data_IF_155877118604
#
_entry.id   IF_155877118604
#
_cell.length_a   1.000
_cell.length_b   1.000
_cell.length_c   1.000
_cell.angle_alpha   90.00
_cell.angle_beta   90.00
_cell.angle_gamma   90.00
#
_symmetry.space_group_name_H-M   'P 1'
#
loop_
_entity.id
_entity.type
_entity.pdbx_description
1 polymer ?
#
# COMPACT_ATOMS: atom_id res chain seq x y z
N UNK A 1 0.16 -30.30 1.64
CA UNK A 1 -1.25 -29.50 2.76
C UNK A 1 -2.11 -28.93 1.41
N UNK A 2 -3.31 -28.82 1.87
CA UNK A 2 -4.29 -27.98 1.40
C UNK A 2 -4.20 -26.89 0.90
N UNK A 3 -4.52 -25.85 -0.28
CA UNK A 3 -4.53 -24.24 -0.69
C UNK A 3 -5.14 -23.94 0.67
N UNK A 4 -5.17 -22.74 1.37
CA UNK A 4 -6.03 -22.38 2.59
C UNK A 4 -7.03 -21.06 1.40
N UNK A 5 -7.54 -21.02 2.19
CA UNK A 5 -8.82 -19.68 1.18
C UNK A 5 -8.10 -18.15 0.53
N UNK A 6 -6.93 -18.39 1.62
CA UNK A 6 -6.35 -16.95 1.18
C UNK A 6 -5.13 -17.52 -0.17
N UNK A 7 -4.03 -18.64 -0.06
CA UNK A 7 -3.56 -19.20 -0.80
C UNK A 7 -3.92 -19.67 -2.86
N UNK A 8 -5.42 -19.92 -2.37
CA UNK A 8 -5.88 -20.77 -3.85
C UNK A 8 -5.95 -19.65 -4.78
N UNK A 9 -6.56 -18.72 -4.44
CA UNK A 9 -6.91 -17.69 -4.93
C UNK A 9 -6.20 -17.30 -5.82
N UNK A 10 -4.76 -16.88 -5.72
CA UNK A 10 -3.45 -16.64 -5.74
C UNK A 10 -2.84 -17.68 -6.35
N UNK A 11 -2.87 -18.91 -6.08
CA UNK A 11 -2.55 -20.15 -7.35
C UNK A 11 -2.95 -19.86 -8.55
N UNK A 12 -4.28 -20.29 -8.09
CA UNK A 12 -5.59 -20.17 -9.82
C UNK A 12 -5.05 -19.16 -10.31
N UNK A 13 -4.63 -18.13 -10.16
CA UNK A 13 -3.87 -16.88 -10.90
C UNK A 13 -3.12 -16.81 -11.49
N UNK A 14 -1.94 -17.71 -10.70
CA UNK A 14 -0.49 -18.29 -11.30
C UNK A 14 -0.76 -18.99 -12.91
N UNK A 15 -1.58 -20.05 -12.14
CA UNK A 15 -2.37 -21.08 -13.28
C UNK A 15 -2.94 -20.27 -14.77
N UNK A 16 -3.92 -19.31 -14.20
CA UNK A 16 -4.06 -18.53 -15.36
C UNK A 16 -3.53 -17.68 -16.16
N UNK A 17 -2.40 -16.83 -15.45
CA UNK A 17 -1.35 -16.09 -16.21
C UNK A 17 -0.93 -17.34 -17.27
N UNK A 18 -0.37 -18.13 -16.51
CA UNK A 18 0.48 -19.19 -17.37
C UNK A 18 -0.02 -19.58 -18.47
N UNK A 19 -1.71 -19.95 -18.76
CA UNK A 19 -2.23 -20.18 -19.22
C UNK A 19 -2.15 -19.21 -20.45
N UNK A 20 -2.90 -18.15 -19.90
CA UNK A 20 -2.79 -16.62 -21.13
C UNK A 20 -1.57 -16.60 -21.65
N UNK A 21 -0.31 -17.03 -21.07
CA UNK A 21 0.92 -16.34 -21.71
C UNK A 21 1.80 -17.20 -22.43
N UNK A 22 1.07 -18.60 -22.55
CA UNK A 22 1.26 -19.70 -23.56
C UNK A 22 -0.17 -19.49 -24.79
N UNK A 23 -1.12 -18.98 -24.43
CA UNK A 23 -1.76 -19.27 -25.29
C UNK A 23 -1.57 -17.75 -26.45
N UNK A 24 -1.98 -18.66 -27.75
CA UNK A 24 -1.54 -17.60 -29.14
C UNK A 24 -2.81 -16.52 -29.27
N UNK A 25 -3.89 -17.34 -29.21
CA UNK A 25 -5.17 -16.80 -29.07
C UNK A 25 -5.41 -15.65 -28.44
N UNK A 26 -5.22 -15.80 -26.90
CA UNK A 26 -5.86 -14.88 -25.70
C UNK A 26 -4.75 -13.45 -25.98
N UNK A 27 -5.60 -12.23 -26.45
CA UNK A 27 -4.96 -11.41 -26.02
C UNK A 27 -5.21 -10.06 -24.96
N UNK A 28 -6.32 -10.75 -24.13
CA UNK A 28 -6.85 -9.95 -22.91
C UNK A 28 -6.81 -11.07 -21.62
N UNK A 29 -6.10 -11.26 -20.56
CA UNK A 29 -6.40 -11.49 -18.98
C UNK A 29 -7.18 -10.75 -18.59
N UNK A 30 -8.16 -10.77 -18.15
CA UNK A 30 -9.05 -9.64 -17.01
C UNK A 30 -8.87 -10.18 -15.65
N UNK A 31 -8.46 -9.64 -14.38
CA UNK A 31 -8.63 -10.18 -13.31
C UNK A 31 -9.63 -9.69 -12.85
N UNK A 32 -10.33 -9.93 -11.60
CA UNK A 32 -10.70 -9.11 -10.67
C UNK A 32 -10.06 -9.93 -9.32
N UNK A 33 -9.91 -8.26 -9.06
CA UNK A 33 -8.54 -8.85 -7.35
C UNK A 33 -9.60 -8.25 -6.49
N UNK A 34 -9.54 -8.88 -5.65
CA UNK A 34 -9.79 -8.41 -4.24
C UNK A 34 -8.92 -7.41 -3.49
N UNK A 35 -8.60 -6.72 -2.77
CA UNK A 35 -8.07 -5.26 -2.50
C UNK A 35 -7.16 -6.02 -1.27
N UNK A 36 -7.43 -7.18 -0.51
CA UNK A 36 -6.54 -7.89 0.30
C UNK A 36 -5.54 -8.37 -0.66
N UNK A 37 -5.71 -8.99 -1.79
CA UNK A 37 -4.92 -9.86 -2.36
C UNK A 37 -3.90 -9.31 -3.43
N UNK A 38 -4.86 -7.88 -3.73
CA UNK A 38 -3.76 -7.01 -4.55
C UNK A 38 -2.21 -6.98 -5.13
N UNK A 39 -1.64 -7.36 -3.89
CA UNK A 39 -0.29 -7.21 -4.07
C UNK A 39 0.60 -8.02 -4.30
N UNK A 40 -0.37 -9.34 -4.18
CA UNK A 40 0.06 -10.69 -4.59
C UNK A 40 -0.02 -10.99 -5.64
N UNK A 41 -1.66 -10.42 -6.50
CA UNK A 41 -1.92 -10.57 -7.77
C UNK A 41 -0.91 -10.19 -8.74
N UNK A 42 -0.74 -8.65 -8.47
CA UNK A 42 0.46 -8.17 -8.80
C UNK A 42 1.66 -8.37 -9.01
N UNK A 43 2.26 -9.13 -8.07
CA UNK A 43 3.48 -9.93 -8.34
C UNK A 43 3.32 -11.30 -8.77
N UNK A 44 2.29 -11.75 -8.96
CA UNK A 44 2.22 -13.13 -9.43
C UNK A 44 2.40 -12.38 -10.90
N UNK A 45 1.40 -11.51 -11.76
CA UNK A 45 0.99 -11.26 -12.84
C UNK A 45 2.82 -10.30 -13.59
N UNK A 46 3.91 -9.81 -12.56
CA UNK A 46 4.77 -9.81 -12.85
C UNK A 46 5.52 -10.58 -13.05
N UNK A 47 5.11 -11.56 -12.39
CA UNK A 47 6.40 -12.52 -12.61
C UNK A 47 5.90 -13.41 -14.19
N UNK A 48 4.79 -12.79 -14.47
CA UNK A 48 4.77 -13.66 -15.89
C UNK A 48 6.09 -13.47 -16.64
N UNK A 49 6.83 -12.61 -16.70
CA UNK A 49 8.07 -12.09 -17.47
C UNK A 49 9.06 -13.11 -17.70
N UNK A 50 8.93 -13.78 -16.17
CA UNK A 50 10.06 -14.95 -16.38
C UNK A 50 9.78 -16.54 -16.09
N UNK A 51 8.48 -16.46 -16.80
CA UNK A 51 7.77 -17.74 -17.53
C UNK A 51 8.78 -18.15 -18.96
N UNK A 52 9.12 -19.67 -18.65
CA UNK A 52 9.81 -19.94 -19.57
C UNK A 52 9.43 -19.78 -21.16
N UNK A 53 8.11 -20.32 -21.12
CA UNK A 53 7.25 -20.08 -22.52
C UNK A 53 6.87 -18.12 -22.89
N UNK A 54 7.53 -17.65 -22.21
CA UNK A 54 7.45 -15.77 -22.33
C UNK A 54 8.49 -15.39 -23.47
N UNK A 55 7.74 -15.29 -24.49
CA UNK A 55 9.09 -14.21 -25.68
C UNK A 55 8.50 -13.05 -25.35
N UNK A 56 7.73 -11.98 -24.79
CA UNK A 56 7.43 -10.76 -25.04
C UNK A 56 8.01 -10.33 -23.54
N UNK A 57 8.47 -9.39 -23.43
CA UNK A 57 8.82 -8.63 -22.33
C UNK A 57 7.34 -7.79 -21.84
N UNK A 58 7.65 -7.45 -20.75
CA UNK A 58 6.82 -7.31 -19.74
C UNK A 58 6.49 -5.67 -19.76
N UNK A 59 5.64 -4.87 -19.82
CA UNK A 59 5.72 -3.19 -19.54
C UNK A 59 4.66 -3.10 -18.80
N UNK A 60 4.69 -2.87 -17.05
CA UNK A 60 3.75 -3.09 -16.33
C UNK A 60 3.80 -1.09 -16.50
N UNK A 61 2.52 -1.26 -16.52
CA UNK A 61 1.98 0.14 -16.19
C UNK A 61 0.94 1.04 -14.79
N UNK A 62 1.17 0.85 -13.84
CA UNK A 62 0.60 2.09 -12.84
C UNK A 62 -0.55 3.26 -13.73
N UNK A 63 -1.24 2.55 -13.89
CA UNK A 63 -2.50 3.72 -14.22
C UNK A 63 -3.31 4.93 -12.92
N UNK A 64 -2.91 5.78 -13.05
CA UNK A 64 -3.39 6.84 -11.92
C UNK A 64 -4.91 6.93 -12.35
N UNK A 65 -5.31 7.08 -10.98
CA UNK A 65 -6.47 7.45 -10.51
C UNK A 65 -6.66 9.16 -11.03
N UNK A 66 -7.16 9.34 -11.52
CA UNK A 66 -7.53 10.80 -11.91
C UNK A 66 -9.06 11.28 -12.42
N UNK A 67 -9.32 12.20 -11.75
CA UNK A 67 -11.10 12.91 -12.03
C UNK A 67 -10.68 13.15 -13.65
N UNK A 68 -9.79 13.98 -14.41
CA UNK A 68 -9.73 13.95 -16.11
C UNK A 68 -9.05 12.83 -16.66
N UNK A 69 -9.96 12.01 -17.19
CA UNK A 69 -9.55 10.65 -17.72
C UNK A 69 -8.67 11.25 -18.48
N UNK A 70 -8.62 12.06 -19.53
CA UNK A 70 -8.16 12.12 -20.88
C UNK A 70 -6.20 12.65 -20.15
N UNK A 71 -6.46 13.25 -18.96
CA UNK A 71 -4.90 13.82 -18.15
C UNK A 71 -4.43 12.19 -17.98
N UNK A 72 -5.28 11.68 -17.14
CA UNK A 72 -4.45 10.45 -16.59
C UNK A 72 -4.37 9.15 -18.18
N UNK A 73 -5.01 9.56 -19.40
CA UNK A 73 -4.35 8.62 -20.35
C UNK A 73 -2.90 9.22 -20.88
N UNK A 74 -2.75 10.60 -20.74
CA UNK A 74 -1.48 11.53 -20.97
C UNK A 74 -0.62 11.03 -20.32
N UNK A 75 -0.77 11.20 -19.21
CA UNK A 75 0.05 10.42 -17.95
C UNK A 75 0.47 8.93 -18.09
N UNK A 76 -0.33 8.05 -18.61
CA UNK A 76 0.22 7.03 -18.63
C UNK A 76 0.73 6.72 -20.40
N UNK A 77 0.76 7.76 -21.30
CA UNK A 77 1.58 7.57 -22.13
C UNK A 77 3.30 8.20 -22.01
N UNK A 78 2.81 9.07 -21.15
CA UNK A 78 4.81 9.68 -20.57
C UNK A 78 4.81 7.98 -19.37
N UNK A 79 4.49 7.93 -19.08
CA UNK A 79 5.28 6.44 -18.43
C UNK A 79 5.57 5.27 -19.22
N UNK A 80 4.27 4.60 -20.51
CA UNK A 80 4.87 4.00 -21.21
C UNK A 80 6.11 4.21 -21.60
N UNK A 81 6.58 5.17 -22.15
CA UNK A 81 7.44 6.00 -22.89
C UNK A 81 8.82 5.85 -21.98
N UNK A 82 8.81 6.02 -20.43
CA UNK A 82 9.72 5.75 -19.75
C UNK A 82 10.05 4.19 -19.01
N UNK A 83 8.85 3.85 -19.24
CA UNK A 83 9.07 2.69 -18.99
C UNK A 83 9.73 1.26 -20.09
N UNK A 84 9.24 1.96 -21.50
CA UNK A 84 10.01 1.17 -22.34
C UNK A 84 11.38 1.38 -22.23
N UNK A 85 11.77 2.81 -22.50
CA UNK A 85 13.13 2.95 -22.52
C UNK A 85 14.09 2.81 -20.98
N UNK A 86 13.31 2.34 -20.08
CA UNK A 86 14.21 1.44 -18.59
C UNK A 86 14.60 -0.09 -19.46
N UNK A 87 13.58 -0.39 -20.24
CA UNK A 87 13.36 -1.88 -19.82
C UNK A 87 14.47 -2.19 -21.81
N UNK A 88 14.54 -1.32 -22.48
CA UNK A 88 15.52 -1.31 -23.23
C UNK A 88 17.34 -1.05 -22.94
N UNK A 89 16.98 -0.35 -21.96
CA UNK A 89 18.69 -0.19 -21.59
C UNK A 89 18.87 -0.95 -20.25
N UNK A 90 18.18 -1.95 -20.04
CA UNK A 90 17.97 -3.24 -19.33
C UNK A 90 18.53 -4.35 -20.59
N UNK A 91 18.06 -4.11 -21.52
CA UNK A 91 18.53 -5.37 -22.75
C UNK A 91 17.62 -5.77 -23.21
N UNK A 92 16.54 -5.23 -23.08
CA UNK A 92 15.07 -5.69 -23.87
C UNK A 92 15.44 -5.75 -25.24
N UNK A 93 15.15 -6.29 -25.77
CA UNK A 93 14.99 -6.74 -27.49
C UNK A 93 14.43 -5.75 -28.39
N UNK A 94 14.63 -4.38 -27.40
CA UNK A 94 13.65 -3.15 -27.81
C UNK A 94 14.40 -1.91 -29.13
N UNK A 95 13.62 -1.44 -30.13
CA UNK A 95 14.50 -0.48 -30.95
C UNK A 95 14.16 0.98 -29.56
N UNK A 96 14.84 1.61 -29.91
CA UNK A 96 14.81 3.20 -29.34
C UNK A 96 13.02 3.55 -30.00
N UNK A 97 12.20 4.52 -29.29
CA UNK A 97 11.08 4.71 -29.50
C UNK A 97 11.40 6.05 -30.55
N UNK A 98 10.53 6.08 -31.80
CA UNK A 98 10.45 7.65 -32.46
C UNK A 98 9.93 8.81 -31.44
N UNK A 99 10.31 10.30 -32.08
CA UNK A 99 9.38 11.43 -31.14
C UNK A 99 7.83 10.83 -31.12
N UNK A 100 7.29 11.90 -29.96
CA UNK A 100 6.15 11.56 -29.19
C UNK A 100 5.18 11.88 -30.95
N UNK A 101 4.08 11.26 -30.99
CA UNK A 101 3.33 12.18 -32.10
C UNK A 101 2.65 13.32 -31.90
N UNK A 102 2.62 14.31 -32.25
CA UNK A 102 1.99 15.92 -31.98
C UNK A 102 0.51 16.14 -31.95
N UNK A 103 0.10 15.00 -32.24
CA UNK A 103 -1.26 15.40 -33.06
C UNK A 103 -2.93 14.76 -32.17
N UNK A 104 -1.88 13.30 -31.17
CA UNK A 104 -3.04 12.31 -30.63
C UNK A 104 -3.19 12.80 -29.30
N UNK A 105 -4.37 12.96 -28.46
CA UNK A 105 -4.57 12.91 -27.24
C UNK A 105 -5.01 12.21 -26.16
N UNK A 106 -5.31 11.98 -25.34
CA UNK A 106 -6.30 11.28 -24.54
C UNK A 106 -5.96 9.81 -24.61
N UNK A 107 -6.55 9.10 -24.80
CA UNK A 107 -6.78 7.25 -25.06
C UNK A 107 -6.00 7.23 -26.36
N UNK A 108 -6.61 8.30 -26.82
CA UNK A 108 -5.88 7.75 -28.51
C UNK A 108 -3.81 7.88 -28.70
N UNK A 109 -3.42 8.83 -27.62
CA UNK A 109 -2.11 8.98 -27.87
C UNK A 109 -1.38 8.20 -27.08
N UNK A 110 -2.04 7.23 -25.71
CA UNK A 110 -1.91 5.74 -25.68
C UNK A 110 -1.73 5.12 -26.71
N UNK A 111 -2.93 4.83 -27.02
CA UNK A 111 -2.66 3.88 -28.15
C UNK A 111 -1.92 3.80 -29.60
N UNK A 112 -1.99 5.11 -29.89
CA UNK A 112 -0.44 5.13 -30.61
C UNK A 112 0.63 5.25 -29.94
N UNK A 113 1.24 5.65 -28.81
CA UNK A 113 2.54 5.13 -28.29
C UNK A 113 2.32 3.67 -27.94
N UNK A 114 1.19 2.98 -28.00
CA UNK A 114 1.41 1.21 -27.82
C UNK A 114 2.10 0.69 -29.49
N UNK A 115 1.53 1.01 -30.13
CA UNK A 115 1.90 0.81 -31.47
C UNK A 115 3.12 1.09 -32.07
N UNK A 116 3.52 2.17 -31.34
CA UNK A 116 5.29 2.67 -31.54
C UNK A 116 6.18 1.56 -30.76
N UNK A 117 5.54 1.33 -29.59
CA UNK A 117 6.61 0.40 -28.22
C UNK A 117 6.34 -0.97 -29.32
N UNK A 118 5.32 -1.69 -29.61
CA UNK A 118 4.69 -3.07 -30.86
C UNK A 118 6.20 -3.22 -31.83
N UNK A 119 6.26 -1.80 -32.96
CA UNK A 119 7.25 -1.37 -34.01
C UNK A 119 8.59 -1.49 -33.58
N UNK A 120 8.95 -1.11 -32.01
CA UNK A 120 10.26 -1.29 -31.44
C UNK A 120 10.80 -2.73 -31.50
N UNK A 121 9.72 -3.80 -30.93
CA UNK A 121 9.87 -5.24 -30.88
C UNK A 121 10.95 -5.92 -31.78
N UNK A 122 12.30 -6.66 -31.23
CA UNK A 122 13.27 -7.41 -32.34
C UNK A 122 12.98 -8.65 -31.94
N UNK A 123 13.45 -9.69 -32.94
CA UNK A 123 13.95 -10.73 -32.21
C UNK A 123 14.96 -11.17 -31.23
N UNK A 124 15.14 -12.06 -30.32
CA UNK A 124 13.79 -13.20 -30.42
C UNK A 124 12.57 -13.16 -29.60
N UNK A 125 12.09 -11.77 -29.04
CA UNK A 125 10.51 -10.95 -28.97
C UNK A 125 9.48 -11.02 -29.58
N UNK A 126 8.66 -12.21 -29.77
CA UNK A 126 7.44 -11.88 -30.58
C UNK A 126 6.13 -10.61 -30.20
N UNK A 127 6.47 -9.73 -29.44
CA UNK A 127 6.06 -9.19 -28.67
C UNK A 127 5.43 -8.26 -27.76
N UNK A 128 4.85 -7.76 -27.13
CA UNK A 128 4.76 -6.74 -26.12
C UNK A 128 3.66 -7.62 -24.84
N UNK A 129 3.70 -8.04 -23.39
CA UNK A 129 2.87 -8.29 -22.57
C UNK A 129 2.73 -6.74 -21.57
N UNK A 130 1.43 -6.62 -21.64
CA UNK A 130 1.40 -4.93 -20.88
C UNK A 130 0.13 -5.66 -20.04
N UNK A 131 1.36 -4.96 -18.85
CA UNK A 131 0.00 -5.31 -17.25
C UNK A 131 -0.25 -4.21 -16.73
N UNK A 132 -1.48 -3.64 -16.64
CA UNK A 132 -2.17 -2.34 -16.19
C UNK A 132 -2.87 -2.41 -14.79
N UNK A 133 -2.15 -1.60 -14.16
CA UNK A 133 -2.66 -1.64 -12.26
C UNK A 133 -3.23 -0.25 -12.25
N UNK A 134 -4.84 -0.05 -12.50
CA UNK A 134 -5.61 0.85 -11.81
C UNK A 134 -5.19 1.31 -10.92
N UNK A 135 -5.06 2.99 -10.38
CA UNK A 135 -4.47 3.13 -8.87
C UNK A 135 -5.64 3.04 -7.86
N UNK A 136 -7.14 3.33 -8.69
CA UNK A 136 -8.23 3.06 -7.93
C UNK A 136 -8.71 2.02 -7.02
N UNK A 137 -9.99 1.81 -6.71
CA UNK A 137 -11.17 0.92 -5.59
C UNK A 137 -12.29 0.60 -6.55
N UNK A 138 -12.32 2.09 -7.33
CA UNK A 138 -13.48 2.30 -8.00
C UNK A 138 -13.19 2.32 -9.51
N UNK A 139 -13.47 1.60 -11.15
CA UNK A 139 -12.92 1.70 -12.17
C UNK A 139 -14.43 2.23 -12.99
N UNK A 140 -14.01 3.50 -13.30
CA UNK A 140 -15.42 4.11 -14.04
C UNK A 140 -15.77 3.68 -15.34
N UNK A 141 -16.84 3.33 -16.01
CA UNK A 141 -17.42 2.94 -17.20
C UNK A 141 -16.39 3.15 -18.02
N UNK A 142 -16.27 4.44 -18.65
CA UNK A 142 -15.97 5.16 -19.15
C UNK A 142 -14.76 4.62 -19.34
N UNK A 143 -13.87 4.91 -18.57
CA UNK A 143 -12.42 3.99 -18.65
C UNK A 143 -12.71 2.66 -19.10
N UNK A 144 -13.27 1.60 -18.81
CA UNK A 144 -13.27 0.33 -19.28
C UNK A 144 -13.48 0.17 -20.75
N UNK A 145 -14.74 1.09 -21.10
CA UNK A 145 -15.47 1.33 -22.51
C UNK A 145 -13.60 1.80 -23.23
N UNK A 146 -12.94 2.93 -23.16
CA UNK A 146 -11.49 3.01 -23.46
C UNK A 146 -10.48 2.33 -23.82
N UNK A 147 -10.25 1.31 -22.25
CA UNK A 147 -9.82 0.53 -22.25
C UNK A 147 -9.77 -1.13 -23.43
N UNK A 148 -11.35 -1.50 -23.93
CA UNK A 148 -11.46 -2.06 -24.76
C UNK A 148 -11.49 -1.18 -25.73
N UNK A 149 -11.97 -0.24 -26.34
CA UNK A 149 -11.19 0.01 -28.05
C UNK A 149 -9.96 0.27 -27.49
N UNK A 150 -9.11 0.57 -26.58
CA UNK A 150 -7.96 -0.17 -27.39
C UNK A 150 -7.31 -1.08 -27.48
N UNK A 151 -7.74 -1.98 -26.51
CA UNK A 151 -7.09 -4.02 -26.42
C UNK A 151 -8.17 -4.03 -27.99
N UNK A 152 -9.27 -3.83 -28.45
CA UNK A 152 -9.77 -4.04 -29.79
C UNK A 152 -9.18 -3.74 -30.72
N UNK A 153 -8.29 -3.09 -31.05
CA UNK A 153 -7.51 -2.15 -32.19
C UNK A 153 -6.55 -3.24 -32.58
N UNK A 154 -7.32 -3.84 -34.01
CA UNK A 154 -6.71 -5.33 -34.75
C UNK A 154 -5.03 -4.46 -34.81
N UNK A 155 -4.39 -3.30 -35.33
CA UNK A 155 -3.29 -3.19 -34.98
C UNK A 155 -2.19 -3.16 -34.06
N UNK A 156 -3.09 -3.47 -32.62
CA UNK A 156 -2.33 -4.36 -31.16
C UNK A 156 -2.68 -5.63 -31.57
N UNK A 157 -2.52 -6.70 -32.68
CA UNK A 157 -3.06 -8.15 -32.68
C UNK A 157 -1.27 -8.89 -31.68
N UNK A 158 -0.02 -8.12 -31.98
CA UNK A 158 0.69 -8.69 -31.57
C UNK A 158 1.33 -8.47 -29.62
N UNK A 159 -0.03 -7.21 -29.75
CA UNK A 159 -0.24 -7.42 -27.92
C UNK A 159 -0.57 -7.96 -27.17
N UNK A 160 -0.41 -8.55 -25.62
CA UNK A 160 -1.11 -8.83 -24.98
C UNK A 160 -1.56 -7.90 -23.27
N UNK A 161 -2.35 -8.20 -23.31
CA UNK A 161 -2.63 -7.28 -22.04
C UNK A 161 -3.58 -8.44 -21.04
N UNK A 162 -2.77 -8.07 -19.54
CA UNK A 162 -3.19 -7.98 -18.35
C UNK A 162 -3.87 -7.22 -17.67
N UNK A 163 -5.41 -7.16 -17.01
CA UNK A 163 -5.86 -5.83 -16.54
C UNK A 163 -6.11 -6.49 -15.02
N UNK A 164 -5.81 -5.61 -14.38
CA UNK A 164 -6.40 -6.25 -12.82
C UNK A 164 -7.66 -4.77 -12.43
N UNK A 165 -8.53 -5.59 -12.23
CA UNK A 165 -9.47 -4.66 -11.57
C UNK A 165 -9.98 -5.19 -9.99
N UNK A 166 -10.59 -3.71 -9.60
CA UNK A 166 -10.62 -4.35 -8.33
C UNK A 166 -12.39 -5.59 -8.29
N UNK A 167 -12.42 -6.54 -7.39
CA UNK A 167 -13.77 -7.21 -7.33
C UNK A 167 -15.21 -6.37 -7.28
N UNK A 168 -15.18 -5.34 -7.00
CA UNK A 168 -16.03 -4.18 -7.13
C UNK A 168 -16.65 -3.58 -8.50
N UNK A 169 -15.58 -4.01 -9.31
CA UNK A 169 -16.11 -3.36 -10.79
C UNK A 169 -17.32 -4.25 -11.18
N UNK A 170 -18.33 -3.04 -12.26
CA UNK A 170 -19.19 -3.77 -12.87
C UNK A 170 -18.58 -4.05 -14.42
N UNK A 171 -17.51 -5.13 -14.29
CA UNK A 171 -16.64 -5.47 -15.77
C UNK A 171 -17.40 -6.24 -16.11
N UNK A 172 -18.26 -7.17 -16.24
CA UNK A 172 -19.47 -8.40 -16.58
C UNK A 172 -19.76 -7.54 -18.05
N UNK A 173 -20.64 -6.20 -18.41
CA UNK A 173 -20.86 -5.67 -19.68
C UNK A 173 -20.05 -5.51 -20.29
N UNK A 174 -18.39 -5.09 -20.27
CA UNK A 174 -17.56 -4.89 -20.57
C UNK A 174 -16.91 -5.96 -21.28
N UNK A 175 -16.63 -7.27 -20.15
CA UNK A 175 -16.45 -8.50 -20.29
C UNK A 175 -17.31 -8.98 -22.51
N UNK A 176 -18.42 -9.27 -22.06
CA UNK A 176 -19.47 -9.11 -23.09
C UNK A 176 -19.49 -8.62 -24.22
N UNK A 177 -18.67 -7.36 -24.46
CA UNK A 177 -18.41 -6.80 -25.61
C UNK A 177 -17.08 -7.02 -25.69
N UNK A 178 -16.40 -7.77 -25.71
CA UNK A 178 -14.33 -8.37 -25.73
C UNK A 178 -14.92 -9.98 -26.80
N UNK A 179 -14.21 -10.07 -27.72
CA UNK A 179 -14.41 -11.53 -28.51
C UNK A 179 -14.49 -12.52 -27.36
N UNK A 180 -15.13 -13.05 -27.29
CA UNK A 180 -14.79 -14.64 -26.54
C UNK A 180 -13.72 -15.49 -26.99
N UNK A 181 -13.16 -15.75 -27.58
CA UNK A 181 -11.89 -15.94 -28.41
C UNK A 181 -10.93 -15.89 -28.22
N UNK A 182 -10.87 -14.43 -27.75
CA UNK A 182 -9.25 -13.83 -27.06
C UNK A 182 -9.56 -13.02 -25.90
N UNK A 183 -10.54 -13.21 -25.05
CA UNK A 183 -10.45 -12.51 -23.80
C UNK A 183 -10.68 -14.05 -22.87
N UNK A 184 -9.94 -13.69 -21.60
CA UNK A 184 -10.05 -14.95 -20.34
C UNK A 184 -10.87 -13.96 -19.65
N UNK A 185 -11.10 -14.37 -18.72
CA UNK A 185 -11.92 -14.03 -17.47
C UNK A 185 -11.04 -14.76 -16.37
N UNK A 186 -10.89 -14.49 -14.88
CA UNK A 186 -10.19 -14.92 -13.83
C UNK A 186 -10.97 -14.35 -12.76
N UNK A 187 -11.17 -14.79 -11.26
CA UNK A 187 -11.46 -14.09 -10.65
C UNK A 187 -10.61 -14.40 -9.16
N UNK A 188 -9.60 -13.51 -8.89
CA UNK A 188 -8.82 -13.48 -7.37
C UNK A 188 -9.66 -13.18 -6.62
N UNK A 189 -10.67 -13.91 -5.92
CA UNK A 189 -11.45 -13.58 -4.82
C UNK A 189 -11.53 -14.31 -4.00
N UNK A 190 -11.28 -13.99 -2.51
CA UNK A 190 -11.20 -15.06 -1.37
C UNK A 190 -12.92 -15.46 -0.94
N UNK A 191 -13.05 -16.99 -1.08
CA UNK A 191 -14.38 -17.27 -0.48
C UNK A 191 -14.45 -16.82 0.71
N UNK A 192 -14.77 -16.33 1.27
CA UNK A 192 -15.28 -16.02 2.75
C UNK A 192 -16.18 -17.13 3.62
N UNK A 193 -16.87 -17.76 3.03
CA UNK A 193 -17.30 -18.52 3.58
C UNK A 193 -16.43 -20.07 4.48
N UNK A 194 -16.11 -20.40 3.02
CA UNK A 194 -14.61 -21.15 3.37
C UNK A 194 -13.73 -20.61 4.27
N UNK A 195 -13.17 -19.73 4.09
CA UNK A 195 -12.01 -18.65 4.98
C UNK A 195 -12.91 -18.29 6.59
N UNK A 196 -13.69 -18.42 6.97
CA UNK A 196 -14.46 -18.23 8.04
C UNK A 196 -14.37 -19.72 8.18
N UNK A 197 -15.03 -20.97 8.10
CA UNK A 197 -14.91 -22.49 8.40
C UNK A 197 -13.53 -23.12 8.40
N UNK A 198 -12.20 -22.44 7.55
CA UNK A 198 -11.41 -22.72 7.87
C UNK A 198 -10.46 -22.30 9.22
N UNK A 199 -11.06 -20.90 9.69
CA UNK A 199 -10.62 -20.32 11.09
C UNK A 199 -11.23 -20.62 12.27
N UNK A 200 -12.71 -21.29 12.07
CA UNK A 200 -12.87 -21.60 12.98
C UNK A 200 -12.65 -23.33 13.08
N UNK A 201 -12.23 -24.32 12.50
CA UNK A 201 -11.39 -25.27 12.44
C UNK A 201 -9.88 -25.56 13.15
N UNK A 202 -9.36 -23.93 12.58
CA UNK A 202 -7.96 -24.00 13.38
C UNK A 202 -8.36 -23.70 14.44
N UNK A 203 -9.45 -22.73 15.06
CA UNK A 203 -9.54 -22.30 16.68
C UNK A 203 -10.20 -23.42 17.40
N UNK A 204 -11.14 -24.27 16.92
CA UNK A 204 -11.38 -25.59 17.47
C UNK A 204 -10.01 -26.36 17.98
N UNK A 205 -9.25 -26.82 16.36
CA UNK A 205 -7.96 -27.47 16.98
C UNK A 205 -7.25 -27.48 18.08
N UNK A 206 -7.29 -25.86 18.01
CA UNK A 206 -6.08 -25.25 19.08
C UNK A 206 -6.73 -25.21 20.67
N UNK A 207 -7.94 -25.05 20.39
CA UNK A 207 -8.64 -25.51 21.46
C UNK A 207 -8.82 -26.61 22.18
N UNK A 208 -8.79 -27.86 21.44
CA UNK A 208 -8.63 -29.10 22.08
C UNK A 208 -7.18 -29.63 22.68
N UNK A 209 -6.19 -28.65 22.04
CA UNK A 209 -4.64 -29.35 22.07
C UNK A 209 -4.35 -28.55 23.91
N UNK A 210 -5.15 -27.76 24.15
CA UNK A 210 -4.67 -27.50 25.42
C UNK A 210 -3.79 -26.44 25.03
N UNK A 211 -3.59 -25.79 26.62
CA UNK A 211 -2.16 -24.79 26.27
C UNK A 211 -0.50 -25.57 26.83
N UNK A 212 0.33 -25.75 25.88
CA UNK A 212 1.02 -26.03 25.98
C UNK A 212 1.84 -27.19 24.99
N UNK A 213 0.67 -27.53 24.20
CA UNK A 213 1.38 -27.67 22.70
C UNK A 213 1.25 -27.41 21.37
N UNK A 214 1.26 -26.08 21.63
CA UNK A 214 1.63 -25.34 20.46
C UNK A 214 3.22 -24.78 20.05
N UNK A 215 3.61 -25.01 18.85
CA UNK A 215 5.02 -25.10 18.24
C UNK A 215 5.38 -23.78 18.44
N UNK A 216 6.31 -23.51 18.86
CA UNK A 216 6.70 -21.98 18.31
C UNK A 216 6.06 -21.08 17.24
N UNK A 217 5.77 -20.48 17.01
CA UNK A 217 5.44 -19.46 15.40
C UNK A 217 6.60 -19.58 14.71
N UNK A 218 6.32 -19.55 13.66
CA UNK A 218 7.65 -19.51 12.78
C UNK A 218 7.96 -18.44 12.64
N UNK A 219 9.19 -18.26 12.92
CA UNK A 219 9.56 -16.93 12.67
C UNK A 219 9.80 -16.92 11.41
N UNK A 220 9.38 -17.26 10.17
CA UNK A 220 9.00 -16.83 9.27
C UNK A 220 7.17 -15.77 9.09
N UNK A 221 6.47 -16.34 9.87
CA UNK A 221 5.69 -15.72 9.86
C UNK A 221 5.05 -14.15 10.18
N UNK A 222 6.67 -13.57 10.21
CA UNK A 222 6.47 -11.50 10.02
C UNK A 222 5.10 -11.65 9.07
N UNK A 223 4.47 -11.09 9.16
CA UNK A 223 3.01 -10.51 8.69
C UNK A 223 4.29 -10.01 7.18
N UNK A 224 4.08 -10.45 5.94
CA UNK A 224 4.94 -9.30 4.98
C UNK A 224 4.84 -8.48 5.29
N UNK A 225 6.16 -7.24 5.81
CA UNK A 225 5.89 -5.92 5.71
C UNK A 225 5.30 -5.30 5.08
N UNK A 226 3.92 -4.99 5.38
CA UNK A 226 3.48 -4.05 4.24
C UNK A 226 4.13 -2.58 4.31
N UNK A 227 4.85 -3.00 3.01
CA UNK A 227 6.01 -1.78 3.03
C UNK A 227 5.00 -0.34 2.91
N UNK A 228 4.47 -0.40 3.81
CA UNK A 228 3.93 1.21 3.72
C UNK A 228 5.12 2.22 4.14
N UNK A 229 5.65 2.92 3.53
CA UNK A 229 6.07 3.94 2.68
C UNK A 229 6.49 5.25 4.02
N UNK A 230 7.13 5.83 4.09
CA UNK A 230 8.50 6.53 4.82
C UNK A 230 8.16 8.04 4.02
N UNK A 231 8.66 9.16 4.87
CA UNK A 231 9.57 10.02 5.60
C UNK A 231 9.95 11.29 5.33
N UNK A 232 10.27 12.02 6.04
CA UNK A 232 11.17 12.77 6.22
C UNK A 232 10.96 14.16 6.99
N UNK A 233 11.37 14.76 7.71
CA UNK A 233 12.43 15.68 8.84
C UNK A 233 12.38 17.19 9.03
N UNK A 234 13.03 17.37 9.86
CA UNK A 234 12.54 18.46 11.17
C UNK A 234 12.93 19.92 11.33
N UNK A 235 11.65 20.67 12.09
CA UNK A 235 12.86 21.51 12.97
C UNK A 235 12.19 21.80 14.24
N UNK A 236 12.73 21.67 15.33
CA UNK A 236 11.81 21.81 16.56
C UNK A 236 11.40 23.14 16.82
N UNK A 237 10.22 23.66 17.22
CA UNK A 237 9.44 25.09 17.94
C UNK A 237 9.54 24.31 19.71
N UNK A 238 10.00 24.87 20.50
CA UNK A 238 9.86 25.25 22.05
C UNK A 238 8.41 25.14 22.28
N UNK A 239 8.55 23.82 23.44
CA UNK A 239 7.41 23.21 24.19
C UNK A 239 6.88 24.26 24.53
N UNK A 240 5.29 24.03 24.67
CA UNK A 240 4.24 24.78 25.60
C UNK A 240 3.96 24.13 26.58
N UNK A 241 4.22 24.32 28.15
CA UNK A 241 4.26 23.73 29.19
C UNK A 241 2.29 24.03 29.35
N UNK A 242 1.91 22.33 29.35
CA UNK A 242 0.46 21.75 29.92
C UNK A 242 0.57 21.87 31.29
N UNK A 243 -0.39 22.88 31.64
CA UNK A 243 -0.49 22.99 33.31
C UNK A 243 -1.09 21.68 33.56
N UNK A 244 -0.61 21.09 34.47
CA UNK A 244 -0.49 20.06 36.13
C UNK A 244 -1.92 20.24 36.75
N UNK A 245 -3.05 19.99 36.43
CA UNK A 245 -3.84 19.69 37.14
C UNK A 245 -5.44 18.78 36.53
N UNK A 246 -5.42 17.47 36.84
CA UNK A 246 -6.19 16.71 37.08
C UNK A 246 -5.60 14.96 37.61
N UNK A 247 -5.32 15.49 39.00
CA UNK A 247 -5.11 14.54 39.87
C UNK A 247 -6.47 13.25 40.47
N UNK A 248 -6.94 13.03 39.58
CA UNK A 248 -8.19 12.04 39.91
C UNK A 248 -7.45 10.61 40.56
N UNK A 249 -7.76 10.78 41.70
CA UNK A 249 -6.80 9.40 42.71
C UNK A 249 -7.64 8.19 42.65
N UNK A 250 -7.08 7.36 41.92
CA UNK A 250 -7.49 6.27 42.35
C UNK A 250 -6.98 5.48 42.93
N UNK A 251 -7.44 5.18 44.83
CA UNK A 251 -7.16 4.29 46.03
C UNK A 251 -6.33 3.01 45.03
N UNK A 252 -4.96 2.56 45.97
CA UNK A 252 -4.34 1.60 46.18
C UNK A 252 -5.15 0.65 46.59
N UNK A 253 -4.88 -0.32 45.15
CA UNK A 253 -5.92 -2.26 45.80
C UNK A 253 -4.66 -2.84 46.39
N UNK A 254 -5.03 -3.46 47.24
CA UNK A 254 -4.24 -4.24 48.07
C UNK A 254 -3.14 -5.16 47.43
N UNK A 255 -2.00 -4.97 48.48
CA UNK A 255 -0.42 -5.89 48.22
C UNK A 255 -0.56 -7.37 48.61
N UNK A 256 -1.06 -8.54 47.46
CA UNK A 256 -0.48 -9.38 47.42
C UNK A 256 0.64 -10.25 47.38
N UNK A 257 1.66 -9.71 48.38
CA UNK A 257 2.36 -10.70 48.46
C UNK A 257 2.13 -12.64 48.65
N UNK A 258 3.89 -12.44 47.83
CA UNK A 258 4.16 -13.88 48.17
C UNK A 258 3.15 -15.12 47.45
N UNK A 259 3.72 -14.70 45.97
CA UNK A 259 2.99 -16.30 45.06
C UNK A 259 4.19 -15.97 44.16
N UNK A 260 5.22 -16.93 44.28
CA UNK A 260 5.46 -18.14 43.18
C UNK A 260 6.37 -16.72 42.15
N UNK A 261 7.62 -16.48 41.60
CA UNK A 261 7.97 -15.83 40.20
C UNK A 261 8.86 -16.38 38.95
N UNK A 262 7.29 -17.21 39.00
CA UNK A 262 7.84 -18.31 37.92
C UNK A 262 6.34 -17.74 36.74
N UNK A 263 6.60 -16.61 36.11
CA UNK A 263 5.95 -16.51 35.05
C UNK A 263 5.18 -17.38 33.78
N UNK A 264 4.42 -16.83 33.38
CA UNK A 264 3.71 -17.77 32.98
C UNK A 264 4.74 -18.70 31.70
N UNK A 265 4.73 -20.16 31.33
CA UNK A 265 5.85 -20.31 30.76
C UNK A 265 5.28 -20.06 29.53
N UNK A 266 6.58 -19.21 28.28
CA UNK A 266 6.49 -18.70 27.21
C UNK A 266 5.06 -19.22 26.25
N UNK A 267 4.87 -20.84 26.12
CA UNK A 267 4.40 -21.38 25.37
C UNK A 267 3.12 -21.16 25.82
N UNK A 268 2.59 -21.42 26.52
CA UNK A 268 1.08 -20.65 27.12
C UNK A 268 1.15 -19.39 26.65
N UNK A 269 1.74 -18.54 27.01
CA UNK A 269 1.51 -16.73 26.23
C UNK A 269 1.41 -17.08 24.75
N UNK A 270 2.16 -17.71 23.89
CA UNK A 270 1.99 -17.71 23.15
C UNK A 270 0.80 -18.59 22.00
N UNK A 271 0.36 -19.41 22.76
CA UNK A 271 -0.92 -20.23 22.16
C UNK A 271 -2.11 -19.33 22.61
N UNK A 272 -2.22 -18.67 23.72
CA UNK A 272 -3.34 -17.77 24.08
C UNK A 272 -3.80 -16.63 23.00
N UNK A 273 -2.22 -16.07 23.13
CA UNK A 273 -1.86 -14.65 22.28
C UNK A 273 -2.69 -15.26 20.26
N UNK A 274 -2.23 -16.24 20.11
CA UNK A 274 -2.71 -16.74 18.73
C UNK A 274 -3.94 -17.12 18.87
N UNK A 275 -4.56 -17.78 19.76
CA UNK A 275 -6.38 -17.77 20.03
C UNK A 275 -7.20 -16.23 19.86
N UNK A 276 -6.68 -15.38 20.69
CA UNK A 276 -7.11 -14.32 20.46
C UNK A 276 -7.37 -13.32 19.82
N UNK A 277 -5.99 -13.31 18.95
CA UNK A 277 -5.54 -12.96 17.37
C UNK A 277 -6.71 -13.59 16.28
N UNK A 278 -6.88 -15.02 16.42
CA UNK A 278 -7.72 -15.86 15.09
C UNK A 278 -8.86 -15.52 15.78
N UNK A 279 -9.64 -15.20 16.84
CA UNK A 279 -10.76 -15.12 17.41
C UNK A 279 -11.61 -13.44 16.72
N UNK A 280 -10.58 -13.05 17.10
CA UNK A 280 -10.32 -11.45 16.43
C UNK A 280 -11.22 -11.30 15.18
N UNK A 281 -10.04 -11.90 14.19
CA UNK A 281 -10.01 -11.94 12.96
C UNK A 281 -11.49 -12.64 12.64
N UNK A 282 -11.96 -14.01 13.37
CA UNK A 282 -13.01 -14.42 13.09
C UNK A 282 -14.56 -13.13 13.21
N UNK A 283 -14.40 -12.63 14.43
CA UNK A 283 -15.33 -11.92 14.90
C UNK A 283 -15.34 -10.84 13.82
N UNK A 284 -14.50 -10.63 13.17
CA UNK A 284 -13.90 -8.91 12.31
C UNK A 284 -14.75 -9.68 11.03
N UNK A 285 -14.28 -11.19 10.87
CA UNK A 285 -15.14 -11.61 9.33
C UNK A 285 -16.92 -12.23 9.40
N UNK A 286 -16.86 -12.12 10.41
CA UNK A 286 -18.36 -11.97 10.97
C UNK A 286 -19.32 -10.77 10.73
N UNK A 287 -18.78 -9.78 11.28
CA UNK A 287 -19.25 -8.77 11.16
C UNK A 287 -19.50 -8.20 12.45
N UNK A 288 -19.11 -9.31 13.69
CA UNK A 288 -19.34 -9.05 15.31
C UNK A 288 -17.67 -7.74 15.91
N UNK A 289 -17.89 -6.73 15.40
CA UNK A 289 -17.08 -5.89 15.57
C UNK A 289 -16.56 -5.75 17.53
N UNK A 290 -17.84 -5.65 18.05
CA UNK A 290 -17.73 -5.33 19.32
C UNK A 290 -16.73 -6.64 20.02
N UNK A 291 -16.88 -8.03 19.33
CA UNK A 291 -16.50 -9.08 19.88
C UNK A 291 -14.38 -9.09 19.02
N UNK A 292 -14.33 -8.88 18.22
CA UNK A 292 -13.06 -8.28 17.17
C UNK A 292 -12.63 -7.35 18.11
N UNK A 293 -13.17 -6.17 18.65
CA UNK A 293 -12.15 -5.62 19.68
C UNK A 293 -11.65 -5.96 20.79
N UNK A 294 -12.90 -6.72 21.57
CA UNK A 294 -12.50 -7.00 22.74
C UNK A 294 -11.42 -8.12 22.67
N UNK A 295 -11.70 -9.44 21.35
CA UNK A 295 -10.53 -10.38 21.54
C UNK A 295 -8.92 -9.69 20.74
N UNK A 296 -8.93 -8.80 20.24
CA UNK A 296 -7.71 -7.56 20.10
C UNK A 296 -7.35 -7.08 21.08
N UNK A 297 -8.13 -6.67 21.58
CA UNK A 297 -7.68 -5.57 23.66
C UNK A 297 -7.23 -6.74 24.20
N UNK A 298 -7.88 -8.39 24.32
CA UNK A 298 -7.28 -9.39 25.78
C UNK A 298 -5.77 -10.08 24.65
N UNK A 299 -5.38 -9.61 23.18
CA UNK A 299 -4.51 -10.27 22.78
C UNK A 299 -3.11 -8.84 23.50
N UNK A 300 -3.79 -7.67 23.16
CA UNK A 300 -2.30 -6.57 23.69
C UNK A 300 -2.46 -6.66 25.03
N UNK A 301 -3.07 -6.60 26.04
CA UNK A 301 -3.02 -6.90 27.18
C UNK A 301 -2.51 -7.93 27.95
N UNK A 302 -2.33 -9.47 26.91
CA UNK A 302 -1.86 -10.58 26.81
C UNK A 302 -0.56 -10.11 26.98
N UNK A 303 -0.17 -9.10 25.93
CA UNK A 303 1.46 -9.08 25.61
C UNK A 303 1.84 -8.18 26.83
N UNK A 304 1.39 -7.21 27.14
CA UNK A 304 1.87 -6.21 27.93
C UNK A 304 1.92 -7.30 29.34
N UNK A 305 1.19 -7.77 29.59
CA UNK A 305 1.73 -8.91 31.20
C UNK A 305 2.83 -9.87 31.28
N UNK A 306 3.15 -9.76 29.62
CA UNK A 306 4.12 -10.93 29.80
C UNK A 306 5.19 -9.93 29.14
N UNK A 307 5.24 -8.45 29.26
CA UNK A 307 6.33 -7.79 28.71
C UNK A 307 6.98 -7.91 27.41
N UNK A 308 6.21 -7.91 26.59
CA UNK A 308 6.48 -8.02 25.38
C UNK A 308 6.06 -6.86 24.70
N UNK A 309 6.70 -5.83 24.35
CA UNK A 309 6.70 -4.75 24.08
C UNK A 309 6.19 -4.04 22.92
N UNK A 310 6.96 -4.89 21.94
CA UNK A 310 6.60 -5.22 20.64
C UNK A 310 5.50 -5.39 20.09
N UNK A 311 5.31 -6.94 20.59
CA UNK A 311 3.55 -7.37 20.19
C UNK A 311 2.74 -6.36 20.88
N UNK A 312 2.20 -5.63 21.88
CA UNK A 312 1.32 -5.28 22.15
C UNK A 312 1.49 -4.03 21.28
N UNK A 313 2.50 -3.22 21.23
CA UNK A 313 2.41 -2.29 20.22
C UNK A 313 1.76 -2.60 18.66
N UNK A 314 1.85 -4.17 18.45
CA UNK A 314 1.81 -4.18 17.09
C UNK A 314 0.08 -4.90 17.51
N UNK A 315 -0.17 -5.31 18.10
CA UNK A 315 -1.90 -5.52 18.79
C UNK A 315 -2.42 -4.86 18.85
N UNK A 316 -2.16 -3.08 19.52
CA UNK A 316 -2.57 -2.02 19.58
C UNK A 316 -3.16 -1.04 18.41
N UNK A 317 -2.06 -1.55 17.10
CA UNK A 317 -2.17 -0.58 16.01
C UNK A 317 -3.30 -1.64 15.61
N UNK A 318 -3.51 -2.98 15.39
CA UNK A 318 -4.93 -3.64 14.86
C UNK A 318 -5.81 -3.29 15.70
N UNK A 319 -5.82 -2.99 17.18
CA UNK A 319 -7.09 -2.49 17.57
C UNK A 319 -7.60 -1.48 17.55
N UNK A 320 -6.57 0.11 16.64
CA UNK A 320 -7.23 0.88 16.28
C UNK A 320 -7.71 0.89 15.07
N UNK A 321 -7.24 -0.33 14.35
CA UNK A 321 -7.89 -0.58 12.37
C UNK A 321 -8.72 -0.80 12.95
N UNK A 322 -9.28 -2.19 13.86
CA UNK A 322 -10.59 -2.45 14.20
C UNK A 322 -12.17 -1.22 14.35
N UNK A 323 -11.22 -0.70 15.42
CA UNK A 323 -11.83 0.70 15.99
C UNK A 323 -12.45 1.43 15.03
N UNK A 324 -11.58 2.10 13.45
CA UNK A 324 -12.02 2.80 12.25
C UNK A 324 -12.88 1.93 12.10
N UNK A 325 -12.47 0.52 11.57
CA UNK A 325 -13.80 -0.03 11.12
C UNK A 325 -15.49 0.07 11.36
N UNK A 326 -15.22 0.03 12.62
CA UNK A 326 -16.75 0.62 13.50
C UNK A 326 -16.96 1.81 13.45
N UNK A 327 -16.24 2.95 12.58
CA UNK A 327 -16.28 4.10 12.76
C UNK A 327 -15.99 4.63 13.98
N UNK A 328 -15.70 4.32 14.87
CA UNK A 328 -15.10 4.38 16.89
C UNK A 328 -14.12 5.69 16.46
N UNK A 329 -13.88 6.78 15.37
CA UNK A 329 -12.93 7.32 15.48
C UNK A 329 -12.13 7.84 16.33
N UNK A 330 -12.62 8.25 17.64
CA UNK A 330 -12.35 8.65 18.81
C UNK A 330 -11.21 7.79 19.79
N UNK A 331 -11.95 6.53 19.98
CA UNK A 331 -10.97 5.68 19.87
C UNK A 331 -9.96 4.61 19.28
N UNK A 332 -9.95 4.60 18.30
CA UNK A 332 -9.25 4.51 17.33
C UNK A 332 -7.60 5.55 17.20
N UNK A 333 -8.04 6.67 17.58
CA UNK A 333 -7.23 7.75 17.90
C UNK A 333 -6.69 7.69 19.02
N UNK A 334 -7.03 7.29 20.35
CA UNK A 334 -6.40 7.51 21.31
C UNK A 334 -6.02 5.68 21.29
N UNK A 335 -5.99 4.74 20.45
CA UNK A 335 -5.47 3.31 20.82
C UNK A 335 -3.73 3.94 19.36
N UNK A 336 -4.21 4.18 18.70
CA UNK A 336 -2.98 4.46 17.75
C UNK A 336 -2.02 5.24 18.91
N UNK A 337 -2.40 6.76 19.23
CA UNK A 337 -1.83 7.14 19.97
C UNK A 337 -0.86 6.72 21.49
N UNK A 338 -1.83 5.46 21.96
CA UNK A 338 -1.11 5.09 23.00
C UNK A 338 0.07 3.81 22.58
N UNK A 339 -0.36 3.66 21.28
CA UNK A 339 0.69 2.74 20.52
C UNK A 339 1.90 3.26 20.10
N UNK A 340 1.96 4.56 19.98
CA UNK A 340 3.16 5.51 19.39
C UNK A 340 3.75 5.47 20.64
N UNK A 341 3.02 6.08 21.59
CA UNK A 341 3.73 6.47 22.89
C UNK A 341 4.73 5.36 23.53
N UNK A 342 4.00 4.58 23.39
CA UNK A 342 4.54 2.68 23.86
C UNK A 342 5.77 2.47 22.86
N UNK A 343 5.49 2.69 21.42
CA UNK A 343 7.23 2.40 21.06
C UNK A 343 8.22 3.52 20.90
N UNK A 344 7.43 4.49 20.74
CA UNK A 344 8.43 5.90 21.52
C UNK A 344 9.32 5.29 22.42
N UNK A 345 8.44 5.14 23.81
CA UNK A 345 9.33 4.37 25.11
C UNK A 345 10.50 3.27 25.10
N UNK A 346 9.55 2.60 24.25
CA UNK A 346 10.93 1.14 23.70
C UNK A 346 12.14 1.92 22.31
N UNK A 347 12.13 2.57 22.16
CA UNK A 347 12.99 2.86 20.93
C UNK A 347 12.09 2.46 19.70
N UNK A 348 11.29 1.68 19.33
CA UNK A 348 10.68 1.50 17.86
C UNK A 348 10.28 2.48 17.54
N UNK A 349 10.86 3.32 17.00
CA UNK A 349 10.41 4.41 16.54
C UNK A 349 9.31 4.17 15.13
N UNK A 350 10.02 3.35 14.25
CA UNK A 350 9.34 2.70 12.99
C UNK A 350 7.64 2.63 13.69
N UNK A 351 7.59 2.01 14.33
CA UNK A 351 6.16 1.59 14.86
C UNK A 351 5.16 2.87 15.56
N UNK A 352 6.05 3.59 16.05
CA UNK A 352 5.79 4.86 16.92
C UNK A 352 5.54 5.98 15.43
N UNK A 353 6.50 5.78 14.47
CA UNK A 353 5.49 6.71 13.20
C UNK A 353 4.80 6.20 12.42
N UNK A 354 3.93 5.01 12.81
CA UNK A 354 3.33 4.32 11.95
C UNK A 354 2.06 4.67 13.03
N UNK A 355 2.08 4.81 14.16
CA UNK A 355 0.86 4.76 15.05
C UNK A 355 0.53 6.16 14.99
N UNK A 356 1.65 7.45 14.55
CA UNK A 356 1.31 8.64 14.86
C UNK A 356 0.75 8.92 13.32
N UNK A 357 0.86 8.17 12.02
CA UNK A 357 0.18 8.09 10.76
C UNK A 357 -0.72 7.85 10.57
N UNK A 358 -0.98 6.60 11.49
CA UNK A 358 -2.61 5.95 11.75
C UNK A 358 -3.75 6.91 12.20
N UNK A 359 -3.18 7.61 13.08
CA UNK A 359 -3.81 8.94 14.26
C UNK A 359 -4.26 9.50 13.53
N UNK A 360 -3.43 10.34 12.39
CA UNK A 360 -3.49 11.28 11.62
C UNK A 360 -4.54 11.30 10.76
N UNK A 361 -4.68 10.27 9.91
CA UNK A 361 -5.20 9.61 8.75
C UNK A 361 -6.86 9.30 9.55
N UNK A 362 -7.23 9.22 10.79
CA UNK A 362 -7.82 8.70 11.41
C UNK A 362 -8.59 10.11 11.62
N UNK A 363 -8.03 11.13 12.15
CA UNK A 363 -8.34 12.78 12.11
C UNK A 363 -8.51 13.79 11.06
N UNK A 364 -8.21 12.74 9.98
CA UNK A 364 -8.18 13.25 8.57
C UNK A 364 -9.82 13.07 8.30
N UNK A 365 -10.00 11.46 8.21
CA UNK A 365 -10.93 11.56 7.81
C UNK A 365 -12.29 11.81 8.53
N UNK A 366 -12.03 12.17 9.80
CA UNK A 366 -12.98 12.76 10.62
C UNK A 366 -13.46 14.14 10.94
N UNK A 367 -12.50 14.92 9.39
CA UNK A 367 -12.90 16.45 9.32
C UNK A 367 -11.98 16.83 10.06
N UNK A 368 -11.18 16.74 10.95
CA UNK A 368 -10.77 17.09 12.09
C UNK A 368 -8.99 17.46 11.32
N UNK A 369 -8.43 18.49 10.39
CA UNK A 369 -7.06 18.50 9.64
C UNK A 369 -6.29 19.08 10.75
N UNK A 370 -7.10 20.22 11.88
CA UNK A 370 -5.73 20.30 12.94
C UNK A 370 -5.04 19.71 13.50
N UNK A 371 -5.53 18.76 14.31
CA UNK A 371 -5.12 17.69 14.69
C UNK A 371 -4.73 16.80 14.13
N UNK A 372 -5.00 16.48 12.81
CA UNK A 372 -4.67 15.55 11.87
C UNK A 372 -3.20 15.88 11.51
N UNK A 373 -2.60 17.71 11.27
CA UNK A 373 -1.77 17.99 11.26
C UNK A 373 -0.63 17.88 11.90
N UNK A 374 -1.20 17.93 13.36
CA UNK A 374 -0.37 18.15 14.78
C UNK A 374 0.22 16.41 14.73
N UNK A 375 -0.64 15.34 14.25
CA UNK A 375 -0.50 14.04 14.64
C UNK A 375 0.81 13.96 13.50
N UNK A 376 0.23 14.24 11.93
CA UNK A 376 1.59 14.30 10.76
C UNK A 376 2.83 14.82 11.32
N UNK A 377 3.44 15.63 12.27
CA UNK A 377 4.59 16.11 12.61
C UNK A 377 5.10 15.30 14.11
N UNK A 378 4.47 14.52 14.46
CA UNK A 378 4.68 13.65 15.37
C UNK A 378 5.27 12.22 14.39
N UNK A 379 4.55 12.17 13.44
CA UNK A 379 5.12 10.86 13.24
C UNK A 379 6.07 11.33 12.22
N UNK A 380 6.34 12.54 11.58
CA UNK A 380 7.74 12.99 11.04
C UNK A 380 8.72 12.95 12.10
N UNK A 381 8.59 13.02 12.78
CA UNK A 381 9.78 13.14 14.53
C UNK A 381 9.84 12.02 14.76
N UNK A 382 9.57 10.69 14.83
CA UNK A 382 9.39 9.59 15.37
C UNK A 382 9.95 8.81 13.69
N UNK A 383 10.07 9.23 12.63
CA UNK A 383 10.27 8.54 11.76
C UNK A 383 11.66 8.92 11.17
N UNK A 384 12.37 10.08 11.77
CA UNK A 384 13.57 10.53 11.65
C UNK A 384 14.23 9.81 12.71
N UNK A 385 14.47 9.73 13.90
CA UNK A 385 14.58 9.08 14.93
C UNK A 385 14.88 7.67 14.55
N UNK A 386 13.68 7.02 13.94
CA UNK A 386 14.17 5.78 13.56
C UNK A 386 14.45 5.35 11.93
N UNK A 387 15.03 6.83 11.28
CA UNK A 387 15.81 6.61 9.93
C UNK A 387 14.98 6.09 9.13
N UNK A 388 13.75 6.14 9.35
CA UNK A 388 12.82 5.43 8.18
C UNK A 388 12.13 6.13 7.71
N UNK A 389 13.18 6.31 6.50
CA UNK A 389 13.53 7.55 4.85
C UNK A 389 11.87 7.29 4.38
N UNK A 390 12.05 5.99 4.19
CA UNK A 390 10.10 5.64 3.55
C UNK A 390 9.41 6.00 4.34
N UNK A 391 8.70 6.25 5.64
CA UNK A 391 7.84 7.21 6.37
C UNK A 391 7.91 8.20 6.41
N UNK A 392 9.19 9.29 6.41
CA UNK A 392 9.62 10.29 6.46
C UNK A 392 8.98 11.12 4.99
N UNK A 393 8.77 10.75 4.13
CA UNK A 393 8.55 11.38 2.60
C UNK A 393 6.59 11.33 2.63
N UNK A 394 6.37 9.95 3.21
CA UNK A 394 4.73 9.92 3.62
C UNK A 394 4.13 10.96 4.44
N UNK A 395 4.66 10.56 5.47
CA UNK A 395 4.18 12.19 6.64
C UNK A 395 3.92 13.84 5.45
N UNK A 396 5.09 14.25 5.25
CA UNK A 396 5.09 15.49 4.74
C UNK A 396 4.65 15.57 3.43
N UNK A 397 4.20 14.40 2.73
CA UNK A 397 3.38 14.32 1.47
C UNK A 397 1.78 14.55 2.17
N UNK A 398 1.12 13.26 2.93
CA UNK A 398 -0.15 14.11 4.03
C UNK A 398 -0.17 15.14 4.58
N UNK A 399 0.59 15.35 5.04
CA UNK A 399 0.72 16.82 6.49
C UNK A 399 0.38 18.16 5.25
N UNK A 400 1.21 17.86 3.85
CA UNK A 400 1.17 19.01 3.36
C UNK A 400 -0.02 19.69 2.40
N UNK A 401 -0.84 18.32 2.15
CA UNK A 401 -1.83 18.16 1.62
C UNK A 401 -2.82 17.98 2.73
N UNK A 402 -3.34 18.00 3.44
CA UNK A 402 -3.31 18.69 4.63
C UNK A 402 -3.93 19.77 4.88
N UNK A 403 -2.27 20.71 5.40
CA UNK A 403 -2.13 22.11 5.18
C UNK A 403 -2.52 23.14 3.81
N UNK A 404 -2.37 22.26 2.79
CA UNK A 404 -3.04 22.77 1.78
C UNK A 404 -4.88 22.97 1.56
N UNK A 405 -5.72 21.94 1.86
CA UNK A 405 -6.95 21.96 2.01
C UNK A 405 -7.26 23.03 3.41
N UNK A 406 -6.36 23.62 3.82
CA UNK A 406 -7.00 24.46 5.30
C UNK A 406 -6.27 25.66 4.44
N UNK A 407 -5.94 25.65 3.06
CA UNK A 407 -5.07 27.12 2.52
C UNK A 407 -3.73 28.08 3.12
N UNK A 408 -3.55 26.92 4.16
CA UNK A 408 -1.96 27.21 4.22
C UNK A 408 -0.54 27.12 3.72
N UNK A 409 -0.71 27.60 2.48
CA UNK A 409 -0.27 27.03 1.20
C UNK A 409 1.42 27.77 2.02
N UNK A 410 2.04 28.17 2.85
CA UNK A 410 3.11 28.74 3.40
C UNK A 410 3.35 27.30 3.96
N UNK A 411 3.02 27.21 5.17
CA UNK A 411 3.01 25.94 5.78
C UNK A 411 2.76 24.26 5.03
N UNK A 412 2.76 24.15 4.00
CA UNK A 412 2.70 23.12 3.31
C UNK A 412 3.81 23.28 2.21
N UNK A 413 4.47 24.68 1.85
CA UNK A 413 5.82 25.43 1.51
C UNK A 413 6.67 24.56 2.42
N UNK A 414 6.58 24.95 3.99
CA UNK A 414 7.51 24.73 4.67
C UNK A 414 8.12 23.09 4.80
N UNK A 415 6.77 22.88 5.14
CA UNK A 415 6.26 21.52 5.14
C UNK A 415 7.22 20.23 3.78
N UNK A 416 7.06 20.55 2.87
CA UNK A 416 7.78 20.42 1.41
C UNK A 416 9.37 20.39 1.63
N UNK A 417 9.14 21.95 2.01
CA UNK A 417 10.24 22.29 1.99
C UNK A 417 11.76 21.53 2.89
N UNK A 418 11.11 21.38 3.98
CA UNK A 418 12.18 20.63 4.86
C UNK A 418 12.37 18.99 4.43
N UNK A 419 11.22 18.39 3.33
CA UNK A 419 11.06 17.25 3.03
C UNK A 419 12.39 17.31 2.17
N UNK A 420 12.72 18.18 1.06
CA UNK A 420 13.27 18.41 -0.08
C UNK A 420 14.82 18.36 1.03
N UNK A 421 15.10 19.24 2.07
CA UNK A 421 16.06 19.70 2.78
C UNK A 421 16.83 18.33 3.45
N UNK A 422 15.71 17.45 3.84
CA UNK A 422 15.90 15.95 4.05
C UNK A 422 16.49 14.99 3.29
N UNK A 423 15.74 14.88 2.12
CA UNK A 423 16.71 15.11 0.59
C UNK A 423 18.10 14.85 0.47
N UNK A 424 18.36 16.01 0.47
CA UNK A 424 19.87 16.06 -0.08
C UNK A 424 20.57 15.89 1.14
N UNK A 425 20.16 15.28 2.37
CA UNK A 425 21.21 14.25 3.44
C UNK A 425 21.37 13.03 2.60
N UNK A 426 20.64 12.48 1.61
CA UNK A 426 20.18 10.78 1.60
C UNK A 426 20.80 10.59 0.48
N UNK A 427 21.45 9.56 0.74
CA UNK A 427 22.21 8.56 -0.79
C UNK A 427 20.90 8.35 -1.69
N UNK A 428 21.01 8.43 -3.43
CA UNK A 428 20.01 8.39 -4.13
C UNK A 428 19.26 7.09 -4.44
N UNK A 429 20.18 6.45 -3.71
CA UNK A 429 19.90 4.64 -3.15
C UNK A 429 18.59 4.64 -2.25
N UNK A 430 18.61 5.62 -1.18
CA UNK A 430 18.13 5.12 -0.16
C UNK A 430 16.27 6.09 -0.50
N UNK A 431 16.79 6.65 -1.31
CA UNK A 431 15.40 7.27 -1.94
C UNK A 431 14.73 6.56 -2.92
N UNK A 432 15.21 5.88 -3.68
CA UNK A 432 14.47 4.29 -4.54
C UNK A 432 13.24 4.40 -3.80
N UNK A 433 12.31 4.30 -4.56
CA UNK A 433 10.21 3.45 -4.58
C UNK A 433 10.00 4.35 -3.01
N UNK A 434 10.65 5.55 -3.16
CA UNK A 434 10.06 6.59 -1.79
C UNK A 434 9.40 7.10 -2.32
N UNK A 435 8.31 8.30 -1.68
CA UNK A 435 7.41 9.62 -2.74
C UNK A 435 8.45 10.90 -2.83
N UNK A 436 9.91 10.65 -2.39
CA UNK A 436 10.73 11.57 -2.33
C UNK A 436 10.39 12.68 -4.23
N UNK A 437 9.99 11.98 -5.05
CA UNK A 437 10.29 12.56 -6.03
C UNK A 437 8.78 13.57 -6.37
N UNK A 438 7.65 12.97 -5.98
CA UNK A 438 6.47 13.10 -5.44
C UNK A 438 6.29 14.34 -4.80
N UNK A 439 6.85 14.26 -3.73
CA UNK A 439 6.95 15.23 -2.66
C UNK A 439 7.82 16.66 -3.52
N UNK A 440 9.07 16.60 -3.93
CA UNK A 440 10.11 18.02 -4.18
C UNK A 440 9.31 17.87 -5.67
N UNK A 441 8.76 17.43 -6.33
CA UNK A 441 7.69 17.86 -7.46
C UNK A 441 6.81 18.85 -7.07
N UNK A 442 6.05 18.65 -6.01
CA UNK A 442 5.11 19.23 -5.45
C UNK A 442 5.51 20.63 -5.44
N UNK A 443 6.56 20.52 -4.50
CA UNK A 443 7.23 21.71 -3.71
C UNK A 443 7.79 22.53 -4.43
N UNK A 444 8.14 22.23 -6.33
CA UNK A 444 9.00 23.18 -7.34
C UNK A 444 7.29 23.67 -8.00
N UNK A 445 6.27 23.00 -8.00
CA UNK A 445 4.55 23.41 -8.63
C UNK A 445 4.44 24.64 -7.50
N UNK A 446 3.83 24.15 -6.05
CA UNK A 446 3.79 25.21 -5.06
C UNK A 446 4.31 26.57 -5.36
N UNK A 447 5.98 26.22 -5.37
CA UNK A 447 6.65 27.57 -5.83
C UNK A 447 6.69 28.60 -6.72
N UNK A 448 6.38 27.82 -7.91
CA UNK A 448 5.86 28.51 -8.88
C UNK A 448 4.59 28.94 -9.09
N UNK A 449 3.67 28.71 -8.23
CA UNK A 449 2.35 29.35 -7.83
C UNK A 449 2.58 30.57 -6.68
N UNK A 450 2.92 30.31 -6.04
CA UNK A 450 3.55 31.71 -5.44
C UNK A 450 4.72 32.44 -5.90
N UNK A 451 4.78 32.68 -6.99
CA UNK A 451 5.79 32.84 -8.08
C UNK A 451 6.89 33.30 -7.38
N UNK A 452 7.80 32.14 -6.73
CA UNK A 452 8.89 31.93 -5.92
C UNK A 452 9.48 31.36 -7.49
N UNK A 453 9.95 32.22 -8.26
CA UNK A 453 10.50 31.42 -9.60
C UNK A 453 12.06 30.44 -9.25
N UNK A 454 12.80 31.56 -8.63
CA UNK A 454 13.69 31.54 -8.16
C UNK A 454 14.55 30.00 -7.93
N UNK A 455 13.63 29.65 -6.47
CA UNK A 455 13.71 28.59 -5.54
C UNK A 455 12.94 27.36 -6.84
N UNK A 456 12.05 27.82 -7.03
CA UNK A 456 11.21 26.97 -7.85
C UNK A 456 11.96 25.90 -8.86
N UNK A 457 13.59 27.14 -9.77
CA UNK A 457 14.02 26.45 -10.22
C UNK A 457 15.39 25.86 -9.81
N UNK A 458 15.70 26.36 -8.32
CA UNK A 458 16.54 25.15 -7.65
C UNK A 458 16.24 24.01 -7.39
N UNK A 459 14.89 24.13 -6.77
CA UNK A 459 14.13 22.55 -6.61
C UNK A 459 14.22 21.47 -7.82
N UNK A 460 14.01 22.27 -9.00
CA UNK A 460 13.63 21.32 -10.32
C UNK A 460 14.55 20.83 -10.41
N UNK A 461 16.03 21.66 -10.57
CA UNK A 461 17.53 21.33 -10.84
C UNK A 461 17.98 20.01 -9.79
N UNK A 462 17.73 19.69 -8.52
CA UNK A 462 17.69 19.04 -7.72
C UNK A 462 16.75 17.40 -8.14
N UNK A 463 15.40 18.28 -8.70
CA UNK A 463 14.58 16.97 -9.11
C UNK A 463 14.98 16.14 -10.22
N UNK A 464 16.10 16.87 -11.44
CA UNK A 464 16.44 16.65 -12.40
C UNK A 464 17.53 15.36 -12.11
N UNK A 465 18.78 15.57 -10.94
CA UNK A 465 19.41 14.97 -10.74
C UNK A 465 18.98 13.99 -9.88
N UNK A 466 18.07 13.67 -9.41
CA UNK A 466 17.29 12.18 -9.01
C UNK A 466 16.62 11.73 -9.87
N UNK A 467 16.20 12.07 -10.96
CA UNK A 467 15.92 11.61 -12.13
C UNK A 467 17.14 10.64 -13.01
N UNK A 468 18.41 11.14 -12.93
CA UNK A 468 19.53 10.68 -13.49
C UNK A 468 20.09 9.57 -12.95
N UNK A 469 20.00 9.69 -11.54
CA UNK A 469 20.79 8.47 -10.86
C UNK A 469 19.47 7.65 -10.22
#
# INVERSE_FOLDING_TARGET
MPSSSLTQPIEQLADAVARFVRSDGLRLLCVEVDPRLRAAAVSVAMAAEHLADNRSPLVALDLPACEDVDASWEQATDTLRAVHESLREAGAPLAPLAERPMRAQGSASLAAQLLQCLGTVRAPAQGLLYLWVPAVSVVEPMWLRRVGETIGNARLAAAKFIVLLPAAAEIEPWIATLEPATAMHHACVVDEARAIAELEAEIDAEARLGPGIGGAWPAAARPPQRRWLAPGSPTSPTSPSIPADASGSIAPLADPAAANDAGPPTADVDARLRLHVKRAALASRRGDGPEAVGQQAAARDLCIAADRTREAVDMELVLGAYLVQLGQSALAVAAFTQAAARASAAGLWGLAAQGHLAAAATHDRAEAPTPALAAYRHAIAAAIEGREVALVFRAYWEASRVALRLELDYDAVALLGDAFVYSESLAPEAMRGTRAKDVIAELSRLLGRLRRFSEAREVERALQRLGAA
#
